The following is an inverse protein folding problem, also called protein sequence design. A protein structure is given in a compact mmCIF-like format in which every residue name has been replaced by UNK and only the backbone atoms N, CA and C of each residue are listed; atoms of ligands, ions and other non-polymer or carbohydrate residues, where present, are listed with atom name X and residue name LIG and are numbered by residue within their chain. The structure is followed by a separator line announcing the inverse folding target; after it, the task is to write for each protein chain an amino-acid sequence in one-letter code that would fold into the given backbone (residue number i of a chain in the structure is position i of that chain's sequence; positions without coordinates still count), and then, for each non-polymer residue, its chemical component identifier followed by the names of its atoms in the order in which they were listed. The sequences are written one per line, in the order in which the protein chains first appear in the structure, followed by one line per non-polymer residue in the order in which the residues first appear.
data_IF_254904614196
#
_entry.id   IF_254904614196
#
_cell.length_a   1.000
_cell.length_b   1.000
_cell.length_c   1.000
_cell.angle_alpha   90.00
_cell.angle_beta   90.00
_cell.angle_gamma   90.00
#
_symmetry.space_group_name_H-M   'P 1'
#
loop_
_entity.id
_entity.type
_entity.pdbx_description
1 polymer ?
#
# COMPACT_ATOMS: atom_id res chain seq x y z
N UNK A 1 47.48 -31.14 11.14
CA UNK A 1 46.59 -30.78 9.71
C UNK A 1 45.61 -29.81 11.11
N UNK A 2 45.46 -28.76 10.87
CA UNK A 2 45.02 -27.69 11.51
C UNK A 2 43.64 -27.98 11.28
N UNK A 3 42.65 -27.61 12.09
CA UNK A 3 41.19 -27.87 12.43
C UNK A 3 40.67 -26.48 11.26
N UNK A 4 40.30 -26.12 10.68
CA UNK A 4 39.20 -25.33 10.31
C UNK A 4 38.28 -25.20 11.46
N UNK A 5 38.08 -24.11 11.86
CA UNK A 5 36.75 -23.53 12.93
C UNK A 5 36.30 -22.81 11.90
N UNK A 6 35.24 -23.10 11.52
CA UNK A 6 34.00 -23.02 10.68
C UNK A 6 33.17 -21.88 11.60
N UNK A 7 33.21 -20.59 11.72
CA UNK A 7 32.60 -19.59 12.36
C UNK A 7 30.99 -19.30 11.68
N UNK A 8 30.02 -19.93 12.06
CA UNK A 8 28.38 -19.34 11.31
C UNK A 8 28.10 -18.00 11.93
N UNK A 9 28.01 -17.31 11.30
CA UNK A 9 27.28 -16.15 11.00
C UNK A 9 25.94 -16.77 11.43
N UNK A 10 25.01 -16.49 12.63
CA UNK A 10 24.18 -16.65 12.55
C UNK A 10 23.21 -15.08 12.13
N UNK A 11 23.19 -14.80 10.59
CA UNK A 11 22.58 -13.42 10.81
C UNK A 11 21.55 -13.19 11.78
N UNK A 12 21.72 -12.88 12.36
CA UNK A 12 20.66 -11.95 13.82
C UNK A 12 19.33 -10.87 12.90
N UNK A 13 18.33 -11.54 12.98
CA UNK A 13 16.89 -11.28 12.38
C UNK A 13 16.86 -9.85 12.78
N UNK A 14 16.41 -8.84 11.82
CA UNK A 14 16.53 -7.56 11.67
C UNK A 14 15.38 -6.97 12.79
N UNK A 15 15.02 -6.17 13.65
CA UNK A 15 14.85 -5.72 14.70
C UNK A 15 12.83 -4.94 13.79
N UNK A 16 11.66 -5.76 14.60
CA UNK A 16 10.63 -5.28 13.93
C UNK A 16 10.55 -3.66 14.59
N UNK A 17 9.52 -3.20 13.98
CA UNK A 17 8.82 -1.93 14.16
C UNK A 17 7.40 -2.12 13.68
N UNK A 18 6.62 -1.29 14.41
CA UNK A 18 4.57 -1.09 13.68
C UNK A 18 5.20 0.51 14.02
N UNK A 19 4.32 1.14 12.81
CA UNK A 19 3.96 2.75 12.05
C UNK A 19 2.75 3.03 12.60
N UNK A 20 3.07 3.94 13.82
CA UNK A 20 2.29 4.91 14.38
C UNK A 20 1.91 6.28 13.71
N UNK A 21 1.89 6.48 12.68
CA UNK A 21 1.48 7.68 12.52
C UNK A 21 0.02 7.19 10.88
N UNK A 22 -0.19 7.92 10.64
CA UNK A 22 -1.78 7.13 9.57
C UNK A 22 -1.06 6.87 8.23
N UNK A 23 -0.16 7.69 7.69
CA UNK A 23 0.74 7.51 6.78
C UNK A 23 2.29 8.07 6.96
N UNK A 24 3.03 7.51 7.02
CA UNK A 24 4.70 7.65 7.01
C UNK A 24 5.10 7.89 6.31
N UNK A 25 5.43 8.88 5.59
CA UNK A 25 6.57 9.06 4.79
C UNK A 25 7.81 8.44 4.71
N UNK A 26 8.14 7.40 3.41
CA UNK A 26 9.57 7.23 3.35
C UNK A 26 10.42 8.38 2.38
N UNK A 27 11.46 8.46 2.77
CA UNK A 27 12.27 9.12 1.91
C UNK A 27 13.16 8.27 1.07
N UNK A 28 13.91 9.24 0.39
CA UNK A 28 15.22 8.59 -0.35
C UNK A 28 16.82 8.67 0.26
N UNK A 29 16.77 10.04 1.58
CA UNK A 29 17.38 9.80 2.26
C UNK A 29 16.85 10.44 3.63
N UNK A 30 17.62 10.32 4.96
CA UNK A 30 17.35 10.97 6.42
C UNK A 30 17.42 12.42 6.34
N UNK A 31 15.99 13.08 5.32
CA UNK A 31 15.95 14.32 5.44
C UNK A 31 14.40 14.77 4.67
N UNK A 32 13.67 15.46 5.19
CA UNK A 32 12.00 15.77 5.16
C UNK A 32 12.45 16.67 3.53
N UNK A 33 13.39 16.81 3.23
CA UNK A 33 14.34 18.12 1.58
C UNK A 33 13.96 16.91 0.90
N UNK A 34 14.48 15.69 1.17
CA UNK A 34 14.40 14.47 0.25
C UNK A 34 13.11 13.82 -0.95
N UNK A 35 13.56 13.43 -1.67
CA UNK A 35 12.17 12.67 -2.18
C UNK A 35 11.65 11.72 -1.60
N UNK A 36 10.15 11.69 -1.44
CA UNK A 36 9.16 10.36 -1.28
C UNK A 36 9.34 9.65 -1.87
N UNK A 37 10.05 8.67 -1.68
CA UNK A 37 9.67 7.26 -2.66
C UNK A 37 8.81 6.53 -2.09
N UNK A 38 8.26 6.11 -1.29
CA UNK A 38 7.18 5.49 -0.64
C UNK A 38 6.10 6.21 0.50
N UNK A 39 5.74 4.81 0.89
CA UNK A 39 4.56 5.32 2.22
C UNK A 39 4.53 3.78 3.34
N UNK A 40 4.12 4.28 4.21
CA UNK A 40 3.99 2.82 5.15
C UNK A 40 2.65 3.20 6.03
N UNK A 41 1.67 2.63 6.11
CA UNK A 41 0.62 3.50 6.75
C UNK A 41 0.46 2.80 8.24
N UNK A 42 -0.72 2.99 8.98
CA UNK A 42 -0.71 2.91 10.05
C UNK A 42 -0.58 1.51 10.71
N UNK A 43 -0.27 0.60 11.52
CA UNK A 43 -0.05 -0.63 11.90
C UNK A 43 0.25 -1.34 11.22
N UNK A 44 0.92 -0.94 9.97
CA UNK A 44 1.87 -1.30 9.39
C UNK A 44 3.52 -2.11 9.80
N UNK A 45 3.70 -3.05 10.01
CA UNK A 45 4.78 -3.76 10.42
C UNK A 45 6.01 -3.89 9.27
N UNK A 46 6.99 -3.28 9.78
CA UNK A 46 8.09 -3.00 8.77
C UNK A 46 10.04 -3.56 9.58
N UNK A 47 10.93 -3.78 9.11
CA UNK A 47 12.17 -3.96 9.76
C UNK A 47 12.75 -2.90 9.66
N UNK A 48 13.74 -2.79 10.62
CA UNK A 48 14.54 -1.75 11.04
C UNK A 48 15.54 -2.05 10.26
N UNK A 49 16.38 -1.16 9.52
CA UNK A 49 17.78 -1.52 8.68
C UNK A 49 18.91 -0.91 9.54
N UNK A 50 18.79 0.46 9.66
CA UNK A 50 19.63 1.45 10.15
C UNK A 50 18.61 2.55 10.66
N UNK A 51 19.40 3.37 11.75
CA UNK A 51 19.26 4.56 12.68
C UNK A 51 20.37 5.74 12.49
N UNK A 52 19.57 7.10 11.89
CA UNK A 52 20.50 7.63 12.01
C UNK A 52 19.88 9.28 12.50
N UNK A 53 20.23 10.02 13.67
CA UNK A 53 19.75 10.92 14.09
C UNK A 53 18.28 11.44 14.02
N UNK A 54 17.56 10.57 14.57
CA UNK A 54 15.87 10.65 14.64
C UNK A 54 15.36 10.11 13.30
N UNK A 55 16.37 9.73 12.24
CA UNK A 55 15.62 9.09 11.22
C UNK A 55 15.75 7.25 11.41
N UNK A 56 14.86 6.38 11.04
CA UNK A 56 14.95 5.07 10.79
C UNK A 56 14.81 4.90 9.19
N UNK A 57 15.98 4.04 8.51
CA UNK A 57 15.79 3.16 7.41
C UNK A 57 15.36 1.97 7.58
N UNK A 58 13.91 1.84 6.89
CA UNK A 58 12.99 0.73 6.89
C UNK A 58 12.80 0.10 5.57
N UNK A 59 12.34 -1.30 5.81
CA UNK A 59 11.75 -1.63 4.73
C UNK A 59 10.44 -2.48 5.15
N UNK A 60 9.62 -2.43 4.14
CA UNK A 60 8.33 -2.65 3.97
C UNK A 60 7.79 -4.12 3.63
N UNK A 61 6.75 -4.85 3.48
CA UNK A 61 6.61 -6.17 3.32
C UNK A 61 6.39 -6.58 1.71
N UNK A 62 6.54 -5.41 1.26
CA UNK A 62 6.82 -5.62 -0.26
C UNK A 62 8.27 -5.60 -0.78
N UNK A 63 9.12 -5.77 0.47
CA UNK A 63 10.64 -5.09 0.27
C UNK A 63 11.19 -3.80 0.07
N UNK A 64 10.72 -2.74 -0.02
CA UNK A 64 10.72 -1.80 -0.59
C UNK A 64 11.59 -0.64 0.88
N UNK A 65 12.59 -0.29 0.42
CA UNK A 65 13.34 0.45 1.60
C UNK A 65 13.15 2.06 1.38
N UNK A 66 13.55 2.48 2.41
CA UNK A 66 13.46 4.60 2.33
C UNK A 66 13.44 4.76 3.93
N UNK A 67 13.67 5.93 4.06
CA UNK A 67 13.92 6.91 5.33
C UNK A 67 12.88 7.12 5.84
N UNK A 68 12.55 6.93 7.18
CA UNK A 68 10.94 7.43 7.73
C UNK A 68 11.71 8.24 9.32
N UNK A 69 11.09 8.61 9.69
CA UNK A 69 11.28 9.41 10.99
C UNK A 69 10.86 8.40 11.84
N UNK A 70 11.91 8.38 13.21
CA UNK A 70 12.12 7.23 14.20
C UNK A 70 10.56 7.70 15.18
N UNK A 71 10.35 8.53 14.94
CA UNK A 71 9.33 8.87 16.13
C UNK A 71 8.01 8.62 15.61
N UNK A 72 8.21 8.24 14.04
CA UNK A 72 6.93 7.44 13.12
C UNK A 72 6.60 6.03 13.80
N UNK A 73 7.78 5.29 14.77
CA UNK A 73 7.37 4.18 14.41
C UNK A 73 7.62 3.65 16.04
N UNK A 74 6.83 2.50 16.14
CA UNK A 74 7.55 1.77 18.22
C UNK A 74 8.32 0.63 17.39
N UNK A 75 9.66 0.43 17.76
CA UNK A 75 10.10 -1.13 17.92
C UNK A 75 9.21 -2.01 19.05
N UNK A 76 9.06 -3.43 18.27
CA UNK A 76 8.58 -4.24 19.27
C UNK A 76 7.73 -4.91 18.23
N UNK A 77 7.58 -6.08 18.70
CA UNK A 77 7.08 -7.27 18.18
C UNK A 77 6.22 -7.28 17.46
N UNK A 78 5.73 -7.91 15.78
CA UNK A 78 5.04 -7.84 15.01
C UNK A 78 3.48 -7.40 15.83
N UNK A 79 2.58 -6.83 14.68
CA UNK A 79 1.37 -5.60 15.08
C UNK A 79 -0.16 -6.81 14.36
N UNK A 80 -1.05 -6.96 14.76
CA UNK A 80 -1.73 -7.81 14.35
C UNK A 80 -1.58 -8.71 13.56
N UNK A 81 -0.73 -9.43 13.55
CA UNK A 81 -0.23 -10.39 13.05
C UNK A 81 -0.36 -12.02 13.54
N UNK A 82 -1.42 -12.20 14.39
CA UNK A 82 -1.70 -13.16 15.10
C UNK A 82 -2.93 -13.10 16.00
N UNK A 83 -4.30 -13.95 15.61
CA UNK A 83 -5.50 -13.71 16.45
C UNK A 83 -6.43 -12.83 15.68
N UNK A 84 -7.54 -12.73 15.68
CA UNK A 84 -8.93 -11.70 14.63
C UNK A 84 -8.15 -10.47 14.41
N UNK A 85 -8.12 -10.19 12.83
CA UNK A 85 -7.87 -9.19 13.02
C UNK A 85 -9.05 -8.09 11.82
N UNK A 86 -9.27 -7.27 12.13
CA UNK A 86 -10.07 -5.95 11.58
C UNK A 86 -9.32 -5.31 10.67
N UNK A 87 -9.86 -5.31 8.95
CA UNK A 87 -9.36 -4.45 8.26
C UNK A 87 -9.82 -3.40 7.74
N UNK A 88 -9.36 -2.70 7.85
CA UNK A 88 -10.41 -0.98 7.14
C UNK A 88 -10.67 -1.32 5.37
N UNK A 89 -12.28 -1.25 5.40
CA UNK A 89 -12.73 -1.62 3.90
C UNK A 89 -13.20 -0.11 3.41
N UNK A 90 -13.74 0.70 4.66
CA UNK A 90 -14.40 2.10 4.06
C UNK A 90 -12.71 2.71 3.21
N UNK A 91 -12.98 4.12 2.46
CA UNK A 91 -11.62 4.96 2.15
C UNK A 91 -10.51 5.14 3.30
N UNK A 92 -11.24 5.20 4.02
CA UNK A 92 -11.03 5.78 5.73
C UNK A 92 -11.86 5.17 6.99
N UNK A 93 -10.74 4.79 7.98
CA UNK A 93 -11.95 5.12 9.30
C UNK A 93 -11.46 5.75 10.24
N UNK A 94 -12.35 5.97 11.19
CA UNK A 94 -11.93 6.76 12.62
C UNK A 94 -11.93 6.02 13.55
N UNK A 95 -10.59 6.05 14.38
CA UNK A 95 -10.65 5.08 15.23
C UNK A 95 -10.79 5.42 16.83
N UNK A 96 -12.05 5.38 17.52
CA UNK A 96 -12.66 6.76 18.94
C UNK A 96 -12.31 6.01 20.29
N UNK A 97 -12.54 7.00 20.82
CA UNK A 97 -11.96 6.87 22.29
C UNK A 97 -12.93 5.73 23.11
N UNK A 98 -14.41 6.42 22.58
CA UNK A 98 -15.56 5.17 23.44
C UNK A 98 -15.95 4.78 21.89
N UNK A 99 -17.35 4.02 22.43
CA UNK A 99 -18.11 3.84 20.98
C UNK A 99 -19.12 4.60 20.92
N UNK A 100 -18.71 5.65 20.88
CA UNK A 100 -19.69 7.25 20.33
C UNK A 100 -19.03 7.97 19.76
N UNK A 101 -19.46 8.17 18.53
CA UNK A 101 -19.56 9.13 17.68
C UNK A 101 -19.39 11.03 18.22
N UNK A 102 -20.00 10.89 19.31
CA UNK A 102 -20.38 12.31 19.54
C UNK A 102 -19.96 13.16 20.60
N UNK A 103 -18.87 12.45 21.46
CA UNK A 103 -18.66 12.79 22.55
C UNK A 103 -17.38 13.24 22.91
N UNK A 104 -16.58 12.55 21.67
CA UNK A 104 -14.83 13.15 21.70
C UNK A 104 -14.72 12.97 19.97
N UNK A 105 -13.72 13.93 19.76
CA UNK A 105 -12.84 13.40 18.16
C UNK A 105 -12.11 12.00 18.28
N UNK A 106 -12.21 11.83 17.03
CA UNK A 106 -11.32 10.52 16.38
C UNK A 106 -10.23 10.50 17.27
N UNK A 107 -9.74 9.68 17.92
CA UNK A 107 -8.02 9.71 18.16
C UNK A 107 -7.20 9.26 17.13
N UNK A 108 -7.82 8.66 16.22
CA UNK A 108 -6.94 9.02 15.12
C UNK A 108 -8.00 8.82 13.41
N UNK A 109 -7.53 9.27 12.40
CA UNK A 109 -7.77 8.58 11.26
C UNK A 109 -6.87 7.75 10.23
N UNK A 110 -7.28 6.48 10.16
CA UNK A 110 -6.75 5.83 9.26
C UNK A 110 -7.28 5.11 8.03
N UNK A 111 -5.95 5.33 6.47
CA UNK A 111 -6.50 5.26 5.77
C UNK A 111 -7.12 3.57 5.55
N UNK A 112 -7.49 3.21 4.13
CA UNK A 112 -7.81 1.79 3.08
C UNK A 112 -6.73 1.09 3.95
N UNK A 113 -7.27 -0.58 3.97
CA UNK A 113 -5.89 -1.58 4.35
C UNK A 113 -5.30 -1.31 5.92
N UNK A 114 -5.85 -0.53 6.30
CA UNK A 114 -5.26 -0.41 7.97
C UNK A 114 -6.08 -1.40 9.10
N UNK A 115 -5.04 -2.33 9.13
CA UNK A 115 -5.25 -3.70 10.07
C UNK A 115 -5.23 -2.90 11.77
N UNK A 116 -5.77 -3.98 12.62
CA UNK A 116 -6.35 -3.58 13.94
C UNK A 116 -6.20 -5.52 14.42
N UNK A 117 -5.92 -5.74 15.53
CA UNK A 117 -5.75 -6.64 16.47
C UNK A 117 -7.31 -6.55 17.06
N UNK A 118 -7.66 -7.00 17.08
CA UNK A 118 -9.86 -7.32 17.93
C UNK A 118 -9.47 -7.72 18.67
N UNK A 119 -9.99 -7.00 20.08
CA UNK A 119 -9.96 -7.08 21.37
C UNK A 119 -11.37 -7.71 21.65
N UNK A 120 -12.28 -7.00 21.28
CA UNK A 120 -13.63 -7.73 21.66
C UNK A 120 -14.64 -6.88 20.87
N UNK A 121 -15.45 -7.49 20.54
CA UNK A 121 -17.05 -7.32 19.46
C UNK A 121 -18.17 -7.35 20.51
N UNK A 122 -18.87 -6.02 20.68
CA UNK A 122 -20.17 -6.32 21.75
C UNK A 122 -21.26 -6.57 20.94
N UNK A 123 -22.17 -6.89 21.90
CA UNK A 123 -23.34 -7.97 21.44
C UNK A 123 -24.21 -6.86 20.38
N UNK A 124 -24.27 -5.49 20.49
CA UNK A 124 -24.95 -4.83 19.42
C UNK A 124 -24.16 -4.91 17.90
N UNK A 125 -23.01 -5.18 17.62
CA UNK A 125 -22.44 -5.39 16.53
C UNK A 125 -22.29 -4.22 16.10
N UNK A 126 -22.46 -2.91 16.55
CA UNK A 126 -22.14 -1.99 15.76
C UNK A 126 -20.68 -1.26 15.96
N UNK A 127 -20.02 -1.69 17.05
CA UNK A 127 -18.62 -1.02 17.59
C UNK A 127 -17.89 -2.70 17.57
N UNK A 128 -16.24 -2.35 16.87
CA UNK A 128 -15.50 -3.29 17.04
C UNK A 128 -14.48 -2.33 18.39
N UNK A 129 -14.18 -3.01 19.49
CA UNK A 129 -12.68 -2.99 20.15
C UNK A 129 -11.57 -3.58 19.86
N UNK A 130 -10.65 -2.26 19.85
CA UNK A 130 -9.35 -2.86 18.61
C UNK A 130 -8.02 -2.35 19.60
N UNK A 131 -6.77 -3.07 19.81
CA UNK A 131 -5.58 -2.90 20.61
C UNK A 131 -5.16 -1.98 19.38
N UNK A 132 -4.61 -0.87 19.80
CA UNK A 132 -3.63 0.20 18.67
C UNK A 132 -2.25 -0.31 18.72
N UNK A 133 -1.45 -0.17 17.79
CA UNK A 133 -0.54 -0.11 17.74
C UNK A 133 0.86 0.19 19.16
N UNK A 134 0.16 0.87 19.57
CA UNK A 134 0.74 2.01 20.90
C UNK A 134 0.16 1.46 22.11
N UNK A 135 -0.37 0.09 22.09
CA UNK A 135 -1.25 -0.57 23.15
C UNK A 135 -2.71 0.28 23.61
N UNK A 136 -2.39 1.11 23.55
CA UNK A 136 -4.01 2.03 24.09
C UNK A 136 -5.07 1.39 23.22
N UNK A 137 -6.65 1.12 23.67
CA UNK A 137 -7.69 0.84 23.30
C UNK A 137 -7.93 1.77 22.74
N UNK A 138 -8.97 1.33 21.20
CA UNK A 138 -9.40 2.19 20.16
C UNK A 138 -10.83 1.44 20.36
N UNK A 139 -12.17 2.48 19.11
CA UNK A 139 -13.65 1.57 18.62
C UNK A 139 -13.26 1.75 17.37
N UNK A 140 -13.79 0.91 16.34
CA UNK A 140 -13.92 1.16 15.66
C UNK A 140 -15.63 0.78 15.19
N UNK A 141 -16.30 1.76 14.15
CA UNK A 141 -17.59 0.83 13.61
C UNK A 141 -17.21 -0.30 12.62
N UNK A 142 -17.89 -0.65 13.04
CA UNK A 142 -18.07 -2.12 12.57
C UNK A 142 -18.02 -1.96 10.72
N UNK A 143 -19.00 -1.22 10.06
CA UNK A 143 -19.53 -1.02 8.98
C UNK A 143 -17.79 -0.15 7.94
N UNK A 144 -16.91 -0.13 8.85
CA UNK A 144 -15.62 0.35 8.19
C UNK A 144 -14.64 -0.25 7.85
N UNK A 145 -14.90 -1.86 8.63
CA UNK A 145 -13.99 -3.04 8.23
C UNK A 145 -14.59 -4.54 7.92
N UNK A 146 -13.93 -5.11 7.71
CA UNK A 146 -13.90 -6.73 7.46
C UNK A 146 -13.08 -7.58 8.10
N UNK A 147 -13.26 -8.53 8.49
CA UNK A 147 -12.76 -9.96 9.01
C UNK A 147 -12.14 -10.63 7.55
N UNK A 148 -11.00 -11.50 8.10
CA UNK A 148 -10.86 -12.29 7.43
C UNK A 148 -10.69 -12.14 5.48
N UNK A 149 -10.70 -11.08 5.37
CA UNK A 149 -10.51 -10.29 3.49
C UNK A 149 -9.74 -11.39 2.94
N UNK A 150 -10.43 -11.71 2.04
CA UNK A 150 -9.91 -12.74 0.96
C UNK A 150 -9.68 -12.10 -0.19
N UNK A 151 -8.57 -12.94 -0.90
CA UNK A 151 -8.27 -12.23 -1.92
C UNK A 151 -9.02 -12.57 -3.04
N UNK A 152 -9.26 -10.57 -3.78
CA UNK A 152 -9.99 -10.59 -4.75
C UNK A 152 -10.19 -11.36 -6.10
N UNK A 153 -11.03 -12.11 -7.00
CA UNK A 153 -11.38 -11.97 -8.52
C UNK A 153 -11.08 -10.75 -8.95
N UNK A 154 -10.21 -10.73 -10.13
CA UNK A 154 -10.07 -9.57 -11.49
C UNK A 154 -11.76 -8.60 -11.72
N UNK A 155 -13.10 -8.89 -11.82
CA UNK A 155 -13.81 -8.31 -11.50
C UNK A 155 -14.10 -7.80 -10.54
N UNK A 156 -13.95 -7.92 -9.12
CA UNK A 156 -14.37 -7.48 -7.99
C UNK A 156 -13.42 -6.56 -7.54
N UNK A 157 -11.56 -6.60 -8.09
CA UNK A 157 -10.96 -5.55 -8.25
C UNK A 157 -10.97 -4.64 -8.91
N UNK A 158 -11.07 -4.70 -10.29
CA UNK A 158 -12.00 -3.81 -11.05
C UNK A 158 -13.36 -2.79 -10.62
N UNK A 159 -14.20 -3.73 -9.72
CA UNK A 159 -15.65 -2.64 -8.92
C UNK A 159 -14.93 -2.20 -7.73
N UNK A 160 -13.55 -2.58 -7.26
CA UNK A 160 -13.24 -1.79 -6.13
C UNK A 160 -12.33 -0.83 -6.97
N UNK A 161 -11.93 -0.42 -8.00
CA UNK A 161 -10.87 0.49 -8.31
C UNK A 161 -11.97 1.91 -8.58
N UNK A 162 -13.31 1.58 -8.72
CA UNK A 162 -13.87 2.50 -9.37
C UNK A 162 -14.17 3.65 -8.04
N UNK A 163 -13.90 2.91 -6.40
CA UNK A 163 -14.42 3.87 -5.11
C UNK A 163 -13.35 4.63 -4.94
N UNK A 164 -11.92 4.57 -6.03
CA UNK A 164 -10.81 5.59 -5.38
C UNK A 164 -11.05 6.37 -6.84
N UNK A 165 -11.84 6.58 -7.72
CA UNK A 165 -11.99 7.88 -8.45
C UNK A 165 -11.95 8.77 -7.89
N UNK A 166 -11.57 10.29 -8.10
CA UNK A 166 -11.49 11.43 -7.37
C UNK A 166 -10.27 11.67 -6.68
N UNK A 167 -9.67 10.24 -5.84
CA UNK A 167 -8.90 10.61 -4.95
C UNK A 167 -7.49 11.32 -5.15
N UNK A 168 -6.99 12.29 -4.18
CA UNK A 168 -5.93 13.12 -5.13
C UNK A 168 -4.25 12.03 -5.50
N UNK A 169 -3.98 12.38 -6.68
CA UNK A 169 -2.71 12.22 -6.71
C UNK A 169 -1.28 12.44 -5.66
N UNK A 170 -0.84 11.37 -5.10
CA UNK A 170 0.18 11.97 -4.48
C UNK A 170 1.74 11.68 -4.79
N UNK A 171 2.82 11.97 -5.03
CA UNK A 171 3.84 11.48 -5.44
C UNK A 171 4.61 10.44 -4.51
N UNK A 172 4.83 9.03 -4.57
CA UNK A 172 5.28 8.06 -3.26
C UNK A 172 3.90 7.49 -2.91
N UNK A 173 2.76 7.96 -3.18
CA UNK A 173 1.39 7.52 -2.41
C UNK A 173 0.82 6.31 -2.27
N UNK A 174 0.82 5.44 -1.37
CA UNK A 174 0.24 4.36 -1.41
C UNK A 174 -0.50 3.65 -0.90
N UNK A 175 -1.69 4.57 -0.24
CA UNK A 175 -2.64 5.00 0.69
C UNK A 175 -3.93 5.73 0.07
N UNK A 176 -5.03 5.11 0.67
CA UNK A 176 -6.10 5.86 0.60
C UNK A 176 -6.61 7.37 0.51
N UNK A 177 -5.52 7.78 1.19
CA UNK A 177 -4.62 9.83 1.54
C UNK A 177 -4.21 10.22 0.18
N UNK A 178 -4.22 8.66 -0.43
CA UNK A 178 -3.43 9.87 -1.95
C UNK A 178 -2.36 8.62 -2.86
N UNK A 179 -3.05 8.06 -3.62
CA UNK A 179 -1.87 7.36 -4.69
C UNK A 179 -0.63 7.83 -5.51
N UNK A 180 0.11 7.28 -5.88
CA UNK A 180 0.88 7.44 -7.24
C UNK A 180 0.25 6.18 -8.16
N UNK A 181 0.46 6.40 -9.32
CA UNK A 181 0.39 5.44 -10.77
C UNK A 181 0.65 4.12 -10.25
N UNK A 182 2.10 3.91 -9.53
CA UNK A 182 2.66 2.21 -9.31
C UNK A 182 2.12 1.79 -7.73
N UNK A 183 1.91 3.20 -7.11
CA UNK A 183 1.59 3.02 -5.54
C UNK A 183 -0.26 2.07 -5.70
N UNK A 184 -1.24 3.36 -6.64
CA UNK A 184 -2.56 2.83 -6.71
C UNK A 184 -3.01 1.02 -7.92
N UNK A 185 -1.71 0.76 -8.62
CA UNK A 185 -1.82 -0.55 -9.32
C UNK A 185 -1.31 -1.49 -8.35
N UNK A 186 -0.19 -1.39 -7.35
CA UNK A 186 0.30 -2.28 -6.57
C UNK A 186 -0.77 -2.77 -5.69
N UNK A 187 -1.54 -1.41 -5.05
CA UNK A 187 -2.38 -1.39 -4.09
C UNK A 187 -3.73 -2.54 -4.74
N UNK A 188 -4.06 -2.15 -6.05
CA UNK A 188 -5.24 -3.05 -6.63
C UNK A 188 -4.58 -4.69 -6.67
N UNK A 189 -3.42 -5.18 -7.25
CA UNK A 189 -3.07 -6.14 -7.14
C UNK A 189 -2.59 -6.87 -5.89
N UNK A 190 -2.38 -6.08 -4.92
CA UNK A 190 -2.37 -6.47 -3.66
C UNK A 190 -3.82 -7.07 -3.22
N UNK A 191 -4.71 -6.65 -2.79
CA UNK A 191 -6.06 -6.39 -2.82
C UNK A 191 -6.28 -8.46 -3.71
N UNK A 192 -5.37 -8.47 -4.94
CA UNK A 192 -5.85 -9.49 -5.23
C UNK A 192 -4.94 -11.12 -4.59
N UNK A 193 -4.02 -10.66 -3.60
CA UNK A 193 -3.10 -11.43 -2.86
C UNK A 193 -1.74 -11.54 -4.04
N UNK A 194 -1.45 -10.54 -4.65
CA UNK A 194 -0.23 -10.18 -5.67
C UNK A 194 0.86 -9.59 -4.77
N UNK A 195 1.87 -9.75 -4.05
CA UNK A 195 3.05 -9.21 -4.13
C UNK A 195 3.96 -8.83 -5.09
N UNK A 196 3.38 -7.19 -5.92
CA UNK A 196 3.84 -6.69 -6.68
C UNK A 196 4.97 -5.80 -6.53
N UNK A 197 6.74 -5.74 -7.20
CA UNK A 197 7.10 -4.37 -6.86
C UNK A 197 6.53 -2.94 -6.78
N UNK A 198 6.77 -1.93 -5.78
CA UNK A 198 6.45 -0.44 -5.85
C UNK A 198 6.83 0.23 -6.93
N UNK A 199 7.27 0.22 -7.84
CA UNK A 199 7.73 1.30 -9.02
C UNK A 199 7.22 0.57 -10.43
N UNK A 200 6.63 1.66 -11.27
CA UNK A 200 6.29 0.83 -12.85
C UNK A 200 7.19 0.51 -13.73
N UNK A 201 8.96 0.94 -13.41
CA UNK A 201 9.53 -0.13 -14.40
C UNK A 201 9.96 -1.48 -13.74
N UNK A 202 10.23 -1.87 -12.56
CA UNK A 202 10.21 -3.18 -11.92
C UNK A 202 9.24 -3.96 -11.74
N UNK A 203 7.54 -3.24 -11.68
CA UNK A 203 6.72 -4.31 -11.98
C UNK A 203 6.70 -4.31 -13.41
N UNK A 204 6.73 -3.80 -14.46
CA UNK A 204 6.68 -4.32 -15.48
C UNK A 204 8.01 -5.25 -15.97
N UNK A 205 9.17 -5.12 -15.49
CA UNK A 205 10.12 -6.10 -15.63
C UNK A 205 9.93 -7.39 -14.68
N UNK A 206 8.97 -7.30 -13.66
CA UNK A 206 9.16 -8.62 -12.63
C UNK A 206 8.44 -9.88 -13.28
N UNK A 207 9.38 -11.04 -12.92
CA UNK A 207 9.25 -12.39 -13.39
C UNK A 207 7.33 -13.04 -13.29
N UNK A 208 6.74 -11.86 -12.11
CA UNK A 208 5.50 -12.39 -11.86
C UNK A 208 4.47 -11.81 -12.93
N UNK A 209 4.66 -11.42 -13.64
CA UNK A 209 4.49 -10.92 -15.22
C UNK A 209 4.48 -11.61 -16.52
N UNK A 210 3.50 -12.01 -17.31
CA UNK A 210 3.98 -11.71 -18.97
C UNK A 210 3.62 -10.79 -19.73
N UNK A 211 4.83 -10.82 -20.76
CA UNK A 211 3.86 -10.10 -22.11
C UNK A 211 2.81 -10.00 -22.60
N UNK A 212 2.06 -8.99 -22.55
CA UNK A 212 0.30 -8.80 -23.47
C UNK A 212 0.75 -8.25 -24.66
N UNK A 213 0.19 -9.13 -25.79
CA UNK A 213 0.29 -7.51 -27.07
C UNK A 213 -0.94 -6.96 -26.63
N UNK A 214 -0.70 -5.49 -27.56
CA UNK A 214 -2.05 -4.40 -27.02
C UNK A 214 -3.45 -4.66 -28.02
N UNK A 215 -3.47 -5.65 -28.93
CA UNK A 215 -4.51 -6.29 -29.37
C UNK A 215 -5.01 -7.31 -28.62
N UNK A 216 -4.26 -8.05 -27.29
CA UNK A 216 -4.84 -9.23 -26.83
C UNK A 216 -5.49 -8.48 -25.08
N UNK A 217 -5.43 -7.07 -25.36
CA UNK A 217 -5.69 -7.28 -23.45
C UNK A 217 -6.88 -7.28 -23.01
N UNK A 218 -7.09 -7.50 -22.34
CA UNK A 218 -8.12 -8.00 -21.42
C UNK A 218 -8.18 -7.19 -20.30
N UNK A 219 -9.44 -6.77 -19.66
CA UNK A 219 -9.48 -6.92 -18.09
C UNK A 219 -8.87 -6.98 -16.84
N UNK A 220 -8.07 -6.01 -16.03
CA UNK A 220 -6.67 -6.50 -15.45
C UNK A 220 -5.69 -6.79 -15.61
N UNK A 221 -4.98 -6.24 -16.96
CA UNK A 221 -4.01 -6.48 -17.52
C UNK A 221 -3.34 -4.88 -17.03
N UNK A 222 -2.11 -4.94 -16.73
CA UNK A 222 -1.15 -3.60 -16.54
C UNK A 222 -0.35 -3.03 -17.40
N UNK A 223 -1.38 -1.58 -17.62
CA UNK A 223 -0.45 -1.01 -18.91
C UNK A 223 0.71 -0.20 -18.34
N UNK A 224 1.52 0.14 -19.35
CA UNK A 224 2.79 0.71 -19.10
C UNK A 224 3.01 1.97 -19.94
N UNK A 225 3.40 2.83 -19.67
CA UNK A 225 3.57 4.01 -20.32
C UNK A 225 5.24 4.89 -20.49
N UNK A 226 5.87 5.42 -21.29
CA UNK A 226 7.02 6.02 -21.08
C UNK A 226 7.38 6.78 -22.17
N UNK A 227 9.43 6.16 -22.62
CA UNK A 227 9.57 6.96 -23.50
C UNK A 227 9.99 5.76 -24.24
N UNK A 228 9.99 4.40 -23.81
CA UNK A 228 10.53 2.96 -24.19
C UNK A 228 10.32 1.93 -22.85
N UNK A 229 9.95 0.99 -23.75
CA UNK A 229 9.58 -0.39 -22.83
C UNK A 229 10.57 -0.37 -21.38
N UNK A 230 12.29 -0.03 -21.89
CA UNK A 230 13.30 0.02 -20.92
C UNK A 230 13.32 1.84 -19.78
N UNK A 231 12.26 2.41 -20.63
CA UNK A 231 11.82 3.75 -19.46
C UNK A 231 10.31 4.00 -19.67
N UNK A 232 10.33 2.98 -18.37
CA UNK A 232 8.81 3.48 -17.95
C UNK A 232 8.72 4.81 -16.78
N UNK A 233 7.38 5.33 -17.12
CA UNK A 233 7.27 6.64 -15.81
C UNK A 233 5.60 6.27 -15.71
N UNK A 234 4.88 5.30 -15.89
CA UNK A 234 3.74 5.19 -15.72
C UNK A 234 2.86 4.29 -16.07
N UNK A 235 1.81 3.73 -14.74
CA UNK A 235 1.20 2.52 -15.20
C UNK A 235 -0.15 2.86 -14.60
N UNK A 236 -1.15 1.68 -15.53
CA UNK A 236 -2.50 1.78 -14.86
C UNK A 236 -3.00 0.52 -15.01
N UNK A 237 -4.04 0.23 -14.67
CA UNK A 237 -4.93 -1.22 -14.96
C UNK A 237 -6.00 -0.78 -16.05
N UNK A 238 -6.11 -1.62 -16.96
CA UNK A 238 -7.34 -1.90 -18.01
C UNK A 238 -8.21 -2.47 -17.66
N UNK A 239 -9.32 -1.77 -17.96
CA UNK A 239 -11.15 -1.44 -17.48
C UNK A 239 -11.83 -2.82 -18.44
N UNK A 240 -11.22 -3.26 -20.02
CA UNK A 240 -11.49 -3.21 -21.52
C UNK A 240 -12.20 -1.95 -22.07
N UNK A 241 -12.80 -2.00 -22.96
CA UNK A 241 -13.04 -1.69 -24.05
C UNK A 241 -12.08 -0.08 -24.13
N UNK A 242 -11.12 0.02 -24.37
CA UNK A 242 -10.10 1.01 -24.53
C UNK A 242 -10.14 2.08 -22.96
N UNK A 243 -10.54 1.53 -22.21
CA UNK A 243 -10.20 2.71 -21.27
C UNK A 243 -9.57 1.52 -19.76
N UNK A 244 -8.44 2.18 -19.13
CA UNK A 244 -7.77 2.02 -17.68
C UNK A 244 -7.87 2.93 -16.91
N UNK A 245 -7.95 2.49 -15.62
CA UNK A 245 -7.69 3.42 -14.21
C UNK A 245 -6.34 3.75 -13.74
N UNK A 246 -6.14 4.89 -13.92
CA UNK A 246 -4.79 5.34 -12.88
C UNK A 246 -5.40 6.10 -11.72
N UNK A 247 -3.69 6.32 -11.42
CA UNK A 247 -3.59 7.72 -11.04
C UNK A 247 -2.76 8.39 -11.47
N UNK A 248 -2.90 9.68 -11.60
CA UNK A 248 -2.11 10.44 -12.76
C UNK A 248 -2.33 12.42 -12.29
N UNK A 249 -1.16 13.08 -12.86
CA UNK A 249 -1.12 14.45 -12.47
C UNK A 249 -1.78 14.64 -14.05
N UNK A 250 -2.25 14.03 -15.13
CA UNK A 250 -2.29 14.76 -16.58
C UNK A 250 -3.52 15.16 -16.20
N UNK A 251 -3.77 16.34 -16.79
CA UNK A 251 -5.27 16.74 -16.63
C UNK A 251 -5.74 17.10 -15.41
N UNK A 252 -6.07 16.86 -14.67
CA UNK A 252 -6.22 16.79 -13.19
C UNK A 252 -5.12 15.66 -12.45
N UNK A 253 -4.73 16.12 -11.07
CA UNK A 253 -3.94 15.62 -10.18
C UNK A 253 -4.90 14.11 -9.31
N UNK A 254 -5.18 13.27 -9.67
CA UNK A 254 -6.31 12.37 -9.20
C UNK A 254 -6.30 10.77 -9.81
N UNK A 255 -6.71 9.80 -9.05
CA UNK A 255 -7.25 8.98 -9.81
C UNK A 255 -8.61 8.88 -10.62
N UNK A 256 -8.32 8.64 -11.90
CA UNK A 256 -9.12 8.97 -12.92
C UNK A 256 -9.08 7.40 -14.09
N UNK A 257 -10.33 7.63 -14.93
CA UNK A 257 -10.62 6.84 -16.09
C UNK A 257 -10.26 7.28 -17.36
N UNK A 258 -8.83 6.65 -17.89
CA UNK A 258 -8.54 7.19 -19.12
C UNK A 258 -9.06 6.45 -20.55
N UNK A 259 -8.95 6.90 -21.75
CA UNK A 259 -8.87 5.80 -23.16
C UNK A 259 -7.29 5.86 -23.72
N UNK A 260 -7.24 4.55 -24.01
CA UNK A 260 -5.55 4.02 -24.48
C UNK A 260 -5.56 5.23 -25.62
N UNK A 261 -6.85 5.36 -26.26
CA UNK A 261 -6.66 5.49 -27.60
C UNK A 261 -6.24 7.53 -27.44
N UNK A 262 -6.77 8.13 -26.22
CA UNK A 262 -6.22 9.05 -26.12
C UNK A 262 -5.02 9.91 -27.11
N UNK A 263 -4.41 11.16 -27.63
CA UNK A 263 -3.40 11.22 -28.12
C UNK A 263 -2.21 11.32 -26.75
N UNK A 264 -2.17 11.85 -26.29
CA UNK A 264 -1.55 11.83 -24.95
C UNK A 264 -1.17 9.88 -24.60
N UNK A 265 -1.92 9.48 -24.29
CA UNK A 265 -1.72 8.33 -23.72
C UNK A 265 -1.20 7.28 -24.68
N UNK A 266 -1.77 7.32 -26.01
CA UNK A 266 -1.66 6.31 -27.03
C UNK A 266 0.41 6.26 -27.58
N UNK A 267 0.64 7.50 -27.39
CA UNK A 267 2.08 8.22 -27.73
C UNK A 267 2.85 7.22 -26.59
N UNK A 268 2.76 7.39 -25.63
CA UNK A 268 3.30 7.04 -24.18
C UNK A 268 2.82 5.49 -23.80
N UNK A 269 2.08 5.02 -24.74
CA UNK A 269 2.03 3.43 -24.36
C UNK A 269 3.22 2.32 -24.79
N UNK A 270 3.91 1.82 -23.98
CA UNK A 270 5.28 1.05 -25.08
C UNK A 270 5.13 -0.24 -23.98
N UNK A 271 3.87 -0.61 -23.25
CA UNK A 271 3.91 -2.09 -22.94
C UNK A 271 2.95 -2.43 -21.97
N UNK A 272 2.25 -3.79 -22.44
CA UNK A 272 1.15 -4.50 -21.62
C UNK A 272 1.63 -5.87 -20.91
N UNK A 273 1.45 -5.73 -19.54
CA UNK A 273 1.71 -7.31 -18.48
C UNK A 273 0.51 -7.53 -18.00
N UNK A 274 0.20 -9.16 -17.67
CA UNK A 274 -0.67 -9.63 -17.14
C UNK A 274 -0.09 -10.52 -15.83
N UNK A 275 -0.72 -10.62 -14.98
CA UNK A 275 0.39 -11.06 -13.12
C UNK A 275 -0.52 -12.95 -14.04
N UNK A 276 0.66 -13.46 -13.02
CA UNK A 276 0.27 -15.29 -13.66
C UNK A 276 -0.31 -15.18 -12.77
#
# INVERSE_FOLDING_TARGET
MPAIVAVAFFAAALPNAVVLQPVANMYSRPSEDADVVSQAIYGANVSLLEQHEGWAHIRTTDDYTGWTLLAALRPGPLYAAKGRVAEVQSLFAHVYREPDVTRHAPLVTVPFETRFDVVAEPGDHRWIQVRLPDDRSGWLQSGDVAFDAKPLSIPEMLALSHRFVGLPYTWGGTSSFGYDCSGFAQMLERRRGVNMPRDAQPQADWDGVVPVNLKDLAPGDLLYFGSSPKHITHTGVYLGDGKFINATTHEMPVVQIDNVKDPHWSKLLVAARRVK
#
